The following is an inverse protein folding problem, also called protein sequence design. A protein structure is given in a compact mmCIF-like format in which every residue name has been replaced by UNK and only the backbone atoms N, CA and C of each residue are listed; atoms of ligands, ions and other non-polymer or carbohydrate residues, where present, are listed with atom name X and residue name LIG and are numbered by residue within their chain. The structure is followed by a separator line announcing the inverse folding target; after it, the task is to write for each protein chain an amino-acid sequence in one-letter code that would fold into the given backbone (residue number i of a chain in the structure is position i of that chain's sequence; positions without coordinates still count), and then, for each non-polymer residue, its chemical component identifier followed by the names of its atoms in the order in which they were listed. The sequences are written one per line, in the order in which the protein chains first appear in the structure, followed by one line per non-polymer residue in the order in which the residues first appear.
data_IF_576701018622
#
_entry.id   IF_576701018622
#
_cell.length_a   1.000
_cell.length_b   1.000
_cell.length_c   1.000
_cell.angle_alpha   90.00
_cell.angle_beta   90.00
_cell.angle_gamma   90.00
#
_symmetry.space_group_name_H-M   'P 1'
#
loop_
_entity.id
_entity.type
_entity.pdbx_description
1 polymer ?
#
# COMPACT_ATOMS: atom_id res chain seq x y z
N UNK A 1 40.62 25.36 -52.71
CA UNK A 1 39.52 24.39 -53.15
C UNK A 1 39.47 23.28 -52.49
N UNK A 2 38.49 22.49 -52.44
CA UNK A 2 38.37 21.18 -51.73
C UNK A 2 38.28 20.65 -50.09
N UNK A 3 39.71 21.17 -49.78
CA UNK A 3 40.14 20.49 -48.29
C UNK A 3 39.94 21.12 -46.91
N UNK A 4 39.15 22.03 -47.19
CA UNK A 4 39.07 22.66 -45.80
C UNK A 4 37.31 22.46 -45.40
N UNK A 5 36.63 22.37 -46.77
CA UNK A 5 35.44 22.16 -46.60
C UNK A 5 35.11 20.87 -46.33
N UNK A 6 35.74 19.53 -46.27
CA UNK A 6 35.54 18.19 -45.65
C UNK A 6 35.32 18.03 -44.58
N UNK A 7 36.56 18.58 -43.65
CA UNK A 7 36.94 18.31 -42.45
C UNK A 7 35.31 18.92 -41.92
N UNK A 8 34.38 20.13 -42.13
CA UNK A 8 33.31 20.68 -41.29
C UNK A 8 32.20 19.79 -41.59
N UNK A 9 32.10 18.82 -42.62
CA UNK A 9 30.90 18.07 -42.86
C UNK A 9 31.53 16.65 -42.46
N UNK A 10 32.70 16.29 -41.78
CA UNK A 10 32.34 14.78 -41.16
C UNK A 10 32.06 15.02 -39.26
N UNK A 11 32.46 16.80 -39.40
CA UNK A 11 32.21 17.14 -37.45
C UNK A 11 30.78 17.31 -37.77
N UNK A 12 30.09 17.23 -38.45
CA UNK A 12 28.11 17.39 -38.37
C UNK A 12 27.62 15.99 -38.29
N UNK A 13 28.25 14.93 -38.63
CA UNK A 13 27.64 13.67 -38.69
C UNK A 13 28.01 12.65 -37.51
N UNK A 14 28.74 13.33 -36.25
CA UNK A 14 29.56 12.50 -35.25
C UNK A 14 28.94 13.03 -34.23
N UNK A 15 27.51 14.04 -33.82
CA UNK A 15 26.82 14.51 -32.94
C UNK A 15 25.27 14.03 -33.27
N UNK A 16 25.00 13.12 -34.43
CA UNK A 16 23.95 12.13 -33.97
C UNK A 16 23.71 12.02 -32.92
N UNK A 17 22.66 13.01 -32.13
CA UNK A 17 22.26 13.15 -31.18
C UNK A 17 21.51 11.31 -30.63
N UNK A 18 22.35 10.52 -29.38
CA UNK A 18 22.31 10.04 -28.63
C UNK A 18 20.88 10.34 -27.54
N UNK A 19 19.60 9.72 -28.49
CA UNK A 19 18.69 10.29 -28.11
C UNK A 19 18.05 9.41 -27.43
N UNK A 20 19.15 9.68 -26.05
CA UNK A 20 18.31 9.16 -24.59
C UNK A 20 17.19 8.73 -24.31
N UNK A 21 16.15 8.02 -24.65
CA UNK A 21 14.80 7.28 -24.34
C UNK A 21 14.62 7.35 -22.78
N UNK A 22 14.78 8.70 -22.66
CA UNK A 22 13.88 8.74 -21.09
C UNK A 22 13.01 8.28 -20.85
N UNK A 23 13.29 6.54 -20.55
CA UNK A 23 12.11 6.01 -20.09
C UNK A 23 11.33 6.87 -19.43
N UNK A 24 10.58 7.25 -19.12
CA UNK A 24 9.53 7.80 -18.29
C UNK A 24 8.61 6.98 -17.94
N UNK A 25 9.52 6.52 -16.62
CA UNK A 25 8.81 5.85 -15.36
C UNK A 25 7.75 6.47 -14.83
N UNK A 26 6.44 6.43 -14.42
CA UNK A 26 5.59 7.35 -13.60
C UNK A 26 6.34 6.51 -12.31
N UNK A 27 6.89 7.65 -12.04
CA UNK A 27 7.10 7.42 -9.96
C UNK A 27 5.27 7.35 -10.05
N UNK A 28 5.13 5.96 -9.47
CA UNK A 28 3.93 5.55 -8.78
C UNK A 28 4.66 5.89 -7.32
N UNK A 29 4.95 7.56 -6.96
CA UNK A 29 4.92 7.84 -5.62
C UNK A 29 3.55 7.73 -4.76
N UNK A 30 3.22 6.25 -4.53
CA UNK A 30 2.34 6.50 -3.33
C UNK A 30 2.88 6.90 -1.90
N UNK A 31 2.53 8.11 -2.15
CA UNK A 31 2.93 8.60 -0.65
C UNK A 31 1.88 8.14 0.48
N UNK A 32 2.86 6.73 0.72
CA UNK A 32 2.75 6.37 2.19
C UNK A 32 2.49 7.52 3.09
N UNK A 33 1.23 8.68 3.30
CA UNK A 33 1.03 9.45 4.17
C UNK A 33 1.09 8.59 5.72
N UNK A 34 2.33 8.74 6.55
CA UNK A 34 1.79 7.89 7.74
C UNK A 34 0.61 8.17 8.18
N UNK A 35 -0.85 7.46 8.89
CA UNK A 35 -2.04 8.60 9.10
C UNK A 35 -1.49 9.56 9.97
N UNK A 36 -2.26 10.77 10.06
CA UNK A 36 -2.35 11.70 10.91
C UNK A 36 -2.14 10.50 12.57
N UNK A 37 -1.38 11.20 13.18
CA UNK A 37 -1.78 10.88 14.92
C UNK A 37 -2.92 11.73 15.05
N UNK A 38 -4.39 10.79 15.09
CA UNK A 38 -5.03 10.96 15.40
C UNK A 38 -5.17 11.11 16.95
N UNK A 39 -5.28 12.01 17.40
CA UNK A 39 -5.89 12.21 19.13
C UNK A 39 -6.94 11.57 19.39
N UNK A 40 -7.25 10.63 20.24
CA UNK A 40 -8.41 9.57 20.88
C UNK A 40 -9.44 10.85 20.98
N UNK A 41 -10.47 10.39 19.74
CA UNK A 41 -11.38 10.79 20.08
C UNK A 41 -12.44 10.08 21.17
N UNK A 42 -13.56 10.80 21.80
CA UNK A 42 -14.13 10.06 22.57
C UNK A 42 -15.17 8.93 22.21
N UNK A 43 -15.15 8.15 22.96
CA UNK A 43 -15.60 7.18 21.93
C UNK A 43 -17.43 7.53 22.24
N UNK A 44 -18.12 7.21 20.96
CA UNK A 44 -19.29 7.15 20.55
C UNK A 44 -19.89 5.90 21.93
N UNK A 45 -21.22 6.16 22.15
CA UNK A 45 -22.06 5.62 23.03
C UNK A 45 -22.43 4.30 21.92
N UNK A 46 -21.72 3.13 22.93
CA UNK A 46 -22.10 1.66 22.22
C UNK A 46 -23.09 1.21 22.60
N UNK A 47 -23.87 0.25 22.01
CA UNK A 47 -24.58 -0.63 22.35
C UNK A 47 -24.54 -2.17 22.81
N UNK A 48 -24.70 -2.36 23.77
CA UNK A 48 -23.90 -3.49 24.30
C UNK A 48 -24.63 -5.07 23.60
N UNK A 49 -25.41 -5.09 22.58
CA UNK A 49 -25.65 -5.59 21.86
C UNK A 49 -24.75 -6.45 20.63
N UNK A 50 -24.36 -5.11 20.36
CA UNK A 50 -23.50 -5.63 19.00
C UNK A 50 -22.07 -5.83 19.28
N UNK A 51 -20.98 -6.57 18.24
CA UNK A 51 -19.84 -7.13 19.07
C UNK A 51 -18.86 -5.72 18.15
N UNK A 52 -18.29 -4.94 19.03
CA UNK A 52 -18.13 -4.16 18.21
C UNK A 52 -16.26 -4.07 17.36
N UNK A 53 -16.15 -4.11 16.25
CA UNK A 53 -15.32 -4.31 15.67
C UNK A 53 -13.71 -3.78 15.84
N UNK A 54 -12.69 -4.50 15.66
CA UNK A 54 -11.55 -3.83 16.59
C UNK A 54 -11.47 -2.73 15.67
N UNK A 55 -11.04 -1.61 16.48
CA UNK A 55 -10.47 0.01 16.33
C UNK A 55 -10.05 -0.08 14.77
N UNK A 56 -8.81 -0.46 14.51
CA UNK A 56 -8.29 -0.58 12.92
C UNK A 56 -9.14 -1.02 12.05
N UNK A 57 -9.60 -1.91 12.49
CA UNK A 57 -10.91 -2.55 11.15
C UNK A 57 -12.19 -1.25 10.52
N UNK A 58 -12.45 -0.74 11.79
CA UNK A 58 -13.33 0.29 11.40
C UNK A 58 -12.86 1.62 10.88
N UNK A 59 -11.66 2.02 11.30
CA UNK A 59 -10.53 2.71 10.63
C UNK A 59 -10.13 2.65 8.91
N UNK A 60 -9.74 1.23 9.15
CA UNK A 60 -9.35 1.02 7.35
C UNK A 60 -10.76 0.90 6.66
N UNK A 61 -12.26 0.46 7.27
CA UNK A 61 -12.91 0.11 6.53
C UNK A 61 -13.70 1.50 6.12
N UNK A 62 -13.80 2.54 7.02
CA UNK A 62 -14.38 4.17 6.80
C UNK A 62 -13.14 4.81 5.47
N UNK A 63 -11.68 4.46 6.16
CA UNK A 63 -10.67 4.50 4.59
C UNK A 63 -11.06 4.29 3.16
N UNK A 64 -11.36 3.14 3.37
CA UNK A 64 -11.84 2.00 2.01
C UNK A 64 -13.33 2.78 1.15
N UNK A 65 -13.71 3.58 2.51
CA UNK A 65 -15.10 4.05 1.41
C UNK A 65 -14.78 4.97 0.54
N UNK A 66 -13.30 5.84 0.93
CA UNK A 66 -12.95 6.97 0.26
C UNK A 66 -12.20 6.91 -1.00
N UNK A 67 -12.23 5.46 -1.31
CA UNK A 67 -11.13 4.86 -2.42
C UNK A 67 -12.25 4.96 -3.33
N UNK A 68 -11.30 5.71 -5.03
CA UNK A 68 -12.28 5.20 -5.78
C UNK A 68 -12.56 4.29 -6.10
N UNK A 69 -14.14 3.76 -7.19
CA UNK A 69 -14.65 2.80 -7.23
C UNK A 69 -13.97 1.68 -7.85
N UNK A 70 -12.66 1.86 -8.90
CA UNK A 70 -11.57 0.89 -9.32
C UNK A 70 -10.82 0.30 -8.38
N UNK A 71 -10.63 0.95 -6.99
CA UNK A 71 -9.87 0.62 -5.98
C UNK A 71 -10.39 -0.03 -4.78
N UNK A 72 -12.47 0.15 -5.05
CA UNK A 72 -12.82 -0.57 -4.18
C UNK A 72 -12.59 -2.56 -4.42
N UNK A 73 -12.76 -2.95 -3.38
CA UNK A 73 -13.13 -4.71 -3.59
C UNK A 73 -14.50 -4.67 -3.94
N UNK A 74 -14.97 -5.38 -5.30
CA UNK A 74 -16.16 -5.90 -5.67
C UNK A 74 -16.42 -6.41 -4.91
N UNK A 75 -15.60 -7.80 -4.27
CA UNK A 75 -16.12 -9.22 -4.25
C UNK A 75 -17.32 -9.35 -3.10
N UNK A 76 -16.94 -8.22 -1.90
CA UNK A 76 -17.31 -8.24 -0.89
C UNK A 76 -18.61 -7.12 -1.09
N UNK A 77 -19.46 -7.15 -2.16
CA UNK A 77 -20.86 -6.06 -2.80
C UNK A 77 -21.66 -7.59 -2.88
N UNK A 78 -21.43 -8.51 -3.50
CA UNK A 78 -22.41 -9.50 -3.58
C UNK A 78 -23.13 -10.00 -2.35
N UNK A 79 -24.13 -9.82 -1.72
CA UNK A 79 -24.54 -10.76 -0.60
C UNK A 79 -24.38 -11.97 -0.18
N UNK A 80 -24.67 -13.13 -1.44
CA UNK A 80 -24.36 -14.30 -1.49
C UNK A 80 -22.61 -14.68 -1.16
N UNK A 81 -21.94 -14.33 -1.58
CA UNK A 81 -20.10 -14.42 -1.18
C UNK A 81 -19.84 -13.79 0.31
N UNK A 82 -20.48 -12.34 0.39
CA UNK A 82 -20.56 -12.38 1.83
C UNK A 82 -20.91 -13.77 2.95
N UNK A 83 -22.26 -13.92 2.67
CA UNK A 83 -22.88 -14.95 3.15
C UNK A 83 -22.45 -16.38 3.09
N UNK A 84 -21.64 -16.79 2.40
CA UNK A 84 -20.96 -18.00 2.23
C UNK A 84 -19.51 -17.92 3.37
N UNK A 85 -18.55 -16.46 2.93
CA UNK A 85 -17.83 -16.79 3.48
C UNK A 85 -17.92 -16.58 5.37
N UNK A 86 -19.19 -16.33 5.53
CA UNK A 86 -19.40 -15.99 7.01
C UNK A 86 -19.42 -17.53 7.52
N UNK A 87 -20.15 -18.44 6.86
CA UNK A 87 -20.02 -19.74 7.01
C UNK A 87 -18.60 -20.63 6.72
N UNK A 88 -18.07 -20.55 5.45
CA UNK A 88 -16.52 -21.39 5.58
C UNK A 88 -16.25 -20.33 4.77
N UNK A 89 -14.45 -20.56 5.28
CA UNK A 89 -13.31 -19.71 4.46
C UNK A 89 -12.31 -20.88 3.51
N UNK A 90 -11.54 -20.20 2.72
CA UNK A 90 -10.22 -21.67 2.95
C UNK A 90 -9.07 -21.99 3.55
N UNK A 91 -9.24 -20.96 4.70
CA UNK A 91 -8.10 -21.37 5.78
C UNK A 91 -8.56 -21.62 6.94
N UNK A 92 -10.09 -21.86 7.19
CA UNK A 92 -10.70 -22.33 8.25
C UNK A 92 -11.89 -22.46 8.36
N UNK A 93 -12.92 -22.52 9.55
CA UNK A 93 -14.14 -21.91 9.75
C UNK A 93 -14.15 -20.43 9.33
N UNK A 94 -15.54 -20.12 8.63
CA UNK A 94 -15.65 -18.65 8.05
C UNK A 94 -15.43 -17.22 8.82
N UNK A 95 -15.36 -16.23 7.79
CA UNK A 95 -14.98 -15.09 8.25
C UNK A 95 -15.54 -14.62 9.29
N UNK A 96 -14.51 -14.07 10.58
CA UNK A 96 -15.43 -13.95 12.24
C UNK A 96 -14.96 -12.77 12.12
N UNK A 97 -16.01 -12.01 13.09
CA UNK A 97 -15.60 -10.23 13.36
C UNK A 97 -14.67 -10.74 14.50
N UNK A 98 -13.81 -9.76 13.96
CA UNK A 98 -12.39 -9.54 14.36
C UNK A 98 -12.45 -8.29 15.64
N UNK A 99 -12.42 -8.78 16.59
CA UNK A 99 -12.68 -8.40 18.16
C UNK A 99 -11.20 -8.00 18.56
N UNK A 100 -10.22 -8.66 18.72
CA UNK A 100 -9.00 -8.92 19.17
C UNK A 100 -7.63 -9.67 17.77
N UNK A 101 -7.33 -8.45 17.42
CA UNK A 101 -6.23 -8.77 16.51
C UNK A 101 -4.88 -9.48 17.09
N UNK A 102 -4.79 -10.83 16.50
CA UNK A 102 -3.35 -11.48 16.78
C UNK A 102 -2.02 -11.16 16.57
N UNK A 103 -2.21 -10.00 15.59
CA UNK A 103 -1.16 -9.16 15.42
C UNK A 103 -0.79 -8.14 16.38
N UNK A 104 -1.69 -7.52 16.96
CA UNK A 104 -1.08 -6.84 18.32
C UNK A 104 -0.76 -7.49 19.66
N UNK A 105 -0.66 -8.80 19.68
CA UNK A 105 -0.58 -9.63 20.49
C UNK A 105 1.17 -9.67 20.32
N UNK A 106 1.77 -9.16 19.15
CA UNK A 106 3.21 -9.30 19.08
C UNK A 106 3.79 -8.01 19.40
N UNK A 107 4.43 -7.67 20.39
CA UNK A 107 4.85 -6.18 20.79
C UNK A 107 5.95 -5.74 19.26
N UNK A 108 6.09 -4.33 18.91
CA UNK A 108 6.89 -3.88 17.82
C UNK A 108 8.18 -4.09 18.18
N UNK A 109 8.32 -3.94 19.24
CA UNK A 109 10.07 -4.03 19.44
C UNK A 109 10.50 -5.89 18.62
N UNK A 110 9.80 -6.84 19.08
CA UNK A 110 10.10 -8.07 18.60
C UNK A 110 9.93 -7.91 16.94
N UNK A 111 8.85 -7.32 15.99
CA UNK A 111 8.82 -7.47 14.93
C UNK A 111 10.17 -6.78 14.50
N UNK A 112 10.78 -5.12 15.09
CA UNK A 112 12.29 -4.78 14.52
C UNK A 112 13.25 -5.62 14.78
N UNK A 113 13.12 -6.54 15.62
CA UNK A 113 14.18 -7.50 15.92
C UNK A 113 14.42 -8.42 14.87
N UNK A 114 13.41 -8.96 14.43
CA UNK A 114 13.11 -9.81 13.19
C UNK A 114 13.74 -8.96 12.12
N UNK A 115 13.18 -8.44 11.77
CA UNK A 115 13.34 -7.72 10.78
C UNK A 115 14.67 -7.06 10.39
N UNK A 116 15.68 -6.60 11.87
CA UNK A 116 16.94 -6.70 11.42
C UNK A 116 18.03 -7.58 11.37
N UNK A 117 17.27 -8.96 11.53
CA UNK A 117 17.92 -10.39 11.75
C UNK A 117 17.70 -10.50 10.46
N UNK A 118 16.59 -10.53 10.15
CA UNK A 118 16.72 -11.02 8.43
C UNK A 118 17.15 -9.61 7.68
N UNK A 119 17.80 -8.90 7.96
CA UNK A 119 18.60 -8.17 7.03
C UNK A 119 17.96 -7.06 6.22
N UNK A 120 16.30 -6.73 7.08
CA UNK A 120 15.46 -6.26 6.03
C UNK A 120 15.38 -4.85 6.84
N UNK A 121 15.77 -4.59 7.78
CA UNK A 121 15.71 -3.34 8.58
C UNK A 121 17.14 -2.86 8.66
N UNK A 122 17.25 -1.52 8.36
CA UNK A 122 18.45 -1.26 8.67
C UNK A 122 18.60 -0.56 9.86
N UNK A 123 20.22 -0.54 10.99
CA UNK A 123 20.70 0.08 11.68
C UNK A 123 20.36 1.79 11.31
N UNK A 124 19.50 2.19 12.01
CA UNK A 124 20.01 4.15 11.86
C UNK A 124 20.83 4.26 12.43
N UNK A 125 22.38 4.83 11.82
CA UNK A 125 23.60 5.15 12.73
C UNK A 125 23.19 6.37 13.13
#
# INVERSE_FOLDING_TARGET
MYHQTLCLALACLAWTNLAGGQILFPQLSVAIQPPPLQQQQPIPYHDPTRPLAHREVVLNSEAEAQLPPHLLNPFYKNPRIAEALAKESWFGPGEVHVAQRETEKIPRSRIISVLKNAGLARRKR
#
